data_IF_994779705420
#
_entry.id   IF_994779705420
#
_cell.length_a   1.000
_cell.length_b   1.000
_cell.length_c   1.000
_cell.angle_alpha   90.00
_cell.angle_beta   90.00
_cell.angle_gamma   90.00
#
_symmetry.space_group_name_H-M   'P 1'
#
loop_
_entity.id
_entity.type
_entity.pdbx_description
1 polymer ?
#
# COMPACT_ATOMS: atom_id res chain seq x y z
N UNK A 1 -1.01 -24.67 -2.90
CA UNK A 1 -1.75 -23.92 -1.64
C UNK A 1 -2.16 -22.71 -2.37
N UNK A 2 -2.92 -21.74 -2.21
CA UNK A 2 -3.01 -20.14 -2.39
C UNK A 2 -2.07 -19.76 -0.77
N UNK A 3 -1.32 -18.49 -0.94
CA UNK A 3 -0.90 -18.13 0.39
C UNK A 3 -1.92 -18.47 1.39
N UNK A 4 -3.25 -17.41 1.52
CA UNK A 4 -3.99 -17.71 2.15
C UNK A 4 -4.60 -18.81 2.58
N UNK A 5 -4.78 -20.43 2.01
CA UNK A 5 -4.66 -21.08 2.58
C UNK A 5 -3.53 -21.55 3.78
N UNK A 6 -2.27 -21.44 3.62
CA UNK A 6 -1.03 -21.38 4.13
C UNK A 6 -1.61 -20.83 5.39
N UNK A 7 -1.43 -19.80 5.69
CA UNK A 7 -1.95 -18.73 6.58
C UNK A 7 -2.77 -19.14 7.62
N UNK A 8 -3.98 -19.88 6.80
CA UNK A 8 -5.26 -20.11 8.00
C UNK A 8 -4.64 -21.40 8.32
N UNK A 9 -3.93 -22.41 7.72
CA UNK A 9 -3.60 -23.03 8.60
C UNK A 9 -2.46 -23.21 9.26
N UNK A 10 -1.76 -22.00 9.00
CA UNK A 10 -1.16 -21.98 10.17
C UNK A 10 -1.68 -21.25 11.24
N UNK A 11 -2.92 -20.04 11.40
CA UNK A 11 -3.34 -20.07 12.09
C UNK A 11 -4.18 -20.50 13.02
N UNK A 12 -4.91 -21.63 12.69
CA UNK A 12 -5.31 -23.09 12.62
C UNK A 12 -4.40 -24.32 13.69
N UNK A 13 -3.12 -24.18 13.51
CA UNK A 13 -2.83 -25.27 13.90
C UNK A 13 -1.85 -24.62 15.21
N UNK A 14 -1.29 -23.54 15.23
CA UNK A 14 -0.81 -22.83 16.38
C UNK A 14 -2.09 -22.74 17.52
N UNK A 15 -3.19 -22.24 16.90
CA UNK A 15 -4.18 -21.76 18.20
C UNK A 15 -4.72 -23.25 18.45
N UNK A 16 -4.84 -24.23 18.15
CA UNK A 16 -4.88 -25.49 18.30
C UNK A 16 -3.98 -25.96 18.68
N UNK A 17 -2.52 -26.15 18.83
CA UNK A 17 -1.80 -26.25 20.10
C UNK A 17 -1.67 -25.72 20.68
N UNK A 18 -1.69 -24.16 20.92
CA UNK A 18 -1.78 -23.24 22.33
C UNK A 18 -3.08 -23.74 23.13
N UNK A 19 -4.20 -24.06 22.62
CA UNK A 19 -5.18 -24.71 23.52
C UNK A 19 -5.12 -26.05 23.72
N UNK A 20 -4.19 -26.98 22.50
CA UNK A 20 -3.79 -28.24 23.73
C UNK A 20 -2.79 -27.81 25.09
N UNK A 21 -1.84 -27.30 24.52
CA UNK A 21 -1.12 -26.88 25.67
C UNK A 21 -1.65 -26.22 26.78
N UNK A 22 -2.63 -25.39 27.07
CA UNK A 22 -3.77 -24.56 27.67
C UNK A 22 -3.98 -25.89 28.36
N UNK A 23 -4.71 -26.47 28.01
CA UNK A 23 -5.81 -27.52 28.57
C UNK A 23 -5.03 -28.47 29.11
N UNK A 24 -3.77 -29.37 28.57
CA UNK A 24 -2.97 -30.50 29.73
C UNK A 24 -2.23 -29.27 30.90
N UNK A 25 -1.84 -28.22 30.73
CA UNK A 25 -1.09 -27.28 32.13
C UNK A 25 -2.73 -27.39 33.17
N UNK A 26 -3.99 -27.14 32.73
CA UNK A 26 -4.77 -26.70 33.17
C UNK A 26 -5.46 -27.65 33.85
N UNK A 27 -5.43 -29.25 33.02
CA UNK A 27 -5.58 -30.07 33.85
C UNK A 27 -4.72 -31.13 34.78
N UNK A 28 -3.19 -30.40 34.74
CA UNK A 28 -2.26 -31.06 35.49
C UNK A 28 -2.05 -30.05 36.65
N UNK A 29 -2.32 -28.79 36.68
CA UNK A 29 -2.40 -27.77 37.46
C UNK A 29 -3.79 -28.04 38.47
N UNK A 30 -4.75 -28.45 37.98
CA UNK A 30 -6.08 -29.60 38.99
C UNK A 30 -5.90 -30.20 39.73
N UNK A 31 -5.20 -31.37 38.88
CA UNK A 31 -4.59 -32.18 39.52
C UNK A 31 -4.00 -32.32 40.69
N UNK A 32 -2.79 -31.63 40.61
CA UNK A 32 -2.17 -31.72 41.61
C UNK A 32 -2.55 -30.60 42.45
N UNK A 33 -3.03 -29.21 42.62
CA UNK A 33 -4.02 -28.39 43.02
C UNK A 33 -4.55 -29.25 44.47
N UNK A 34 -5.26 -30.21 43.69
CA UNK A 34 -6.91 -30.93 44.32
C UNK A 34 -6.30 -31.80 45.13
N UNK A 35 -5.54 -32.83 44.59
CA UNK A 35 -5.08 -33.55 45.66
C UNK A 35 -4.47 -33.08 46.96
N UNK A 36 -3.82 -31.74 46.49
CA UNK A 36 -3.15 -31.35 48.15
C UNK A 36 -4.03 -31.03 48.86
N UNK A 37 -5.39 -30.56 48.21
CA UNK A 37 -6.01 -29.89 49.05
C UNK A 37 -6.76 -31.13 50.20
N UNK A 38 -7.07 -31.77 49.49
CA UNK A 38 -7.60 -33.22 49.92
C UNK A 38 -6.60 -33.85 50.33
N UNK A 39 -5.64 -33.97 50.50
CA UNK A 39 -4.71 -34.52 51.88
C UNK A 39 -4.60 -33.97 52.73
N UNK A 40 -4.33 -32.45 53.28
CA UNK A 40 -4.70 -31.84 53.94
C UNK A 40 -5.68 -31.87 54.47
N UNK A 41 -6.89 -31.51 54.17
CA UNK A 41 -8.32 -31.42 54.61
C UNK A 41 -8.24 -33.32 55.06
N UNK A 42 -8.10 -34.16 55.05
CA UNK A 42 -7.74 -35.44 55.82
C UNK A 42 -7.06 -35.51 56.83
N UNK A 43 -5.68 -34.65 56.33
CA UNK A 43 -4.86 -34.63 57.88
C UNK A 43 -5.05 -33.68 58.84
N UNK A 44 -6.39 -32.84 58.70
CA UNK A 44 -7.42 -31.47 59.69
C UNK A 44 -8.23 -32.53 60.53
N UNK A 45 -8.57 -33.51 59.40
CA UNK A 45 -10.00 -34.46 59.98
C UNK A 45 -9.17 -35.68 60.72
N UNK A 46 -8.05 -36.03 60.65
CA UNK A 46 -7.55 -36.92 62.19
C UNK A 46 -7.09 -36.35 63.05
N UNK A 47 -6.67 -35.43 63.09
CA UNK A 47 -6.40 -34.60 64.10
C UNK A 47 -7.61 -34.32 65.06
N UNK A 48 -9.16 -34.32 64.52
CA UNK A 48 -10.29 -34.10 65.50
C UNK A 48 -10.72 -35.49 65.94
N UNK A 49 -10.36 -36.38 65.10
CA UNK A 49 -10.04 -37.99 65.90
C UNK A 49 -9.34 -38.35 66.75
N UNK A 50 -8.33 -38.27 66.35
CA UNK A 50 -6.93 -38.16 67.46
C UNK A 50 -7.31 -37.53 69.07
N UNK A 51 -7.72 -36.37 68.89
CA UNK A 51 -8.56 -35.78 69.82
C UNK A 51 -9.69 -36.51 70.87
N UNK A 52 -10.53 -36.78 70.44
CA UNK A 52 -11.59 -37.98 70.39
C UNK A 52 -11.08 -39.32 71.47
N UNK A 53 -10.22 -40.12 70.39
CA UNK A 53 -9.96 -41.20 70.51
C UNK A 53 -8.81 -40.75 72.15
N UNK A 54 -8.41 -39.85 72.04
CA UNK A 54 -7.89 -39.11 73.94
C UNK A 54 -8.81 -39.54 74.46
N UNK A 55 -9.89 -38.73 74.90
CA UNK A 55 -10.98 -38.29 75.29
C UNK A 55 -11.52 -39.65 75.48
N UNK A 56 -11.86 -40.95 74.71
CA UNK A 56 -12.17 -41.61 75.21
C UNK A 56 -11.84 -42.37 75.78
N UNK A 57 -10.35 -42.67 75.83
CA UNK A 57 -9.12 -43.50 76.51
C UNK A 57 -8.84 -42.82 77.95
N UNK A 58 -9.27 -41.37 78.15
CA UNK A 58 -8.79 -40.67 79.40
C UNK A 58 -10.33 -41.48 80.15
N UNK A 59 -11.72 -41.40 79.53
CA UNK A 59 -12.71 -42.08 79.80
C UNK A 59 -12.78 -43.85 80.80
N UNK A 60 -12.29 -44.55 79.53
CA UNK A 60 -12.99 -45.59 79.53
C UNK A 60 -11.32 -47.01 79.90
N UNK A 61 -10.28 -45.87 79.86
CA UNK A 61 -8.64 -46.39 80.31
C UNK A 61 -8.27 -47.72 79.33
N UNK A 62 -8.83 -47.98 78.62
CA UNK A 62 -8.23 -49.21 77.66
C UNK A 62 -9.19 -49.07 76.41
N UNK A 63 -8.52 -49.68 75.77
CA UNK A 63 -8.89 -49.59 73.73
C UNK A 63 -10.00 -51.34 73.63
N UNK A 64 -10.34 -51.94 74.55
CA UNK A 64 -11.11 -53.09 74.30
C UNK A 64 -12.66 -53.35 73.97
N UNK A 65 -12.78 -51.66 74.02
CA UNK A 65 -14.57 -51.66 74.02
C UNK A 65 -14.33 -51.19 72.55
N UNK A 66 -13.36 -50.52 72.03
CA UNK A 66 -13.39 -50.45 70.98
C UNK A 66 -12.59 -51.66 69.82
N UNK A 67 -12.51 -52.41 70.26
CA UNK A 67 -12.24 -53.83 69.86
C UNK A 67 -13.37 -54.63 69.66
N UNK A 68 -14.43 -54.30 69.89
CA UNK A 68 -15.54 -55.29 69.90
C UNK A 68 -17.30 -54.77 69.48
N UNK A 69 -17.61 -53.26 69.96
CA UNK A 69 -18.34 -52.67 69.89
C UNK A 69 -18.15 -51.58 68.47
N UNK A 70 -18.70 -51.90 67.09
CA UNK A 70 -18.95 -51.15 65.89
C UNK A 70 -19.38 -49.35 66.05
N UNK A 71 -20.53 -49.47 66.89
CA UNK A 71 -21.37 -48.59 66.55
C UNK A 71 -20.23 -47.12 67.57
N UNK A 72 -19.98 -47.75 68.49
CA UNK A 72 -19.06 -47.01 69.63
C UNK A 72 -17.87 -46.38 68.62
N UNK A 73 -17.18 -47.31 68.20
CA UNK A 73 -16.40 -47.05 66.70
C UNK A 73 -16.53 -46.12 66.16
N UNK A 74 -17.42 -45.86 65.10
CA UNK A 74 -18.14 -44.95 64.46
C UNK A 74 -18.51 -43.68 65.13
N UNK A 75 -19.35 -43.76 66.82
CA UNK A 75 -19.57 -42.84 67.18
C UNK A 75 -18.14 -41.78 67.71
N UNK A 76 -17.08 -42.65 67.76
CA UNK A 76 -15.50 -41.77 68.09
C UNK A 76 -14.90 -41.19 67.39
N UNK A 77 -15.13 -42.18 65.97
CA UNK A 77 -13.71 -41.72 64.70
C UNK A 77 -15.25 -41.04 63.49
N UNK A 78 -16.25 -41.37 63.83
CA UNK A 78 -17.46 -40.39 62.59
C UNK A 78 -17.62 -39.13 63.44
N UNK A 79 -17.94 -38.40 61.86
CA UNK A 79 -17.90 -36.88 62.33
C UNK A 79 -19.33 -37.18 62.60
N UNK A 80 -19.95 -36.46 63.55
CA UNK A 80 -21.44 -36.21 63.77
C UNK A 80 -21.88 -35.42 62.69
N UNK A 81 -22.68 -35.80 62.24
CA UNK A 81 -22.77 -34.51 61.07
C UNK A 81 -24.09 -33.52 61.60
N UNK A 82 -23.61 -32.64 62.85
CA UNK A 82 -24.14 -31.80 63.35
C UNK A 82 -24.35 -29.97 62.52
N UNK A 83 -25.77 -30.05 61.66
CA UNK A 83 -25.99 -29.08 61.34
C UNK A 83 -25.28 -29.01 60.15
N UNK A 84 -26.10 -29.05 58.70
CA UNK A 84 -25.32 -28.38 57.60
C UNK A 84 -25.65 -27.01 57.28
N UNK A 85 -24.06 -26.72 57.75
CA UNK A 85 -23.88 -25.18 57.35
C UNK A 85 -23.63 -24.61 55.78
N UNK A 86 -24.32 -24.20 55.21
CA UNK A 86 -23.85 -23.78 53.60
C UNK A 86 -22.33 -24.20 53.44
N UNK A 87 -22.49 -25.01 52.36
CA UNK A 87 -20.77 -25.34 52.06
C UNK A 87 -20.21 -24.23 51.33
N UNK A 88 -19.32 -23.32 51.85
CA UNK A 88 -18.99 -22.14 50.98
C UNK A 88 -17.84 -22.67 50.26
N UNK A 89 -18.03 -21.98 48.64
CA UNK A 89 -17.02 -22.50 47.32
C UNK A 89 -15.92 -22.90 47.99
N UNK A 90 -15.05 -22.18 49.03
CA UNK A 90 -13.64 -22.65 49.89
C UNK A 90 -13.98 -23.82 50.82
N UNK A 91 -14.92 -24.50 50.70
CA UNK A 91 -14.48 -25.54 51.86
C UNK A 91 -14.34 -26.68 50.82
N UNK A 92 -13.58 -27.82 51.63
CA UNK A 92 -13.28 -29.37 51.13
C UNK A 92 -14.80 -30.14 50.43
N UNK A 93 -14.37 -30.73 49.89
CA UNK A 93 -15.71 -31.32 49.90
C UNK A 93 -16.45 -32.46 51.12
N UNK A 94 -17.40 -32.63 51.46
CA UNK A 94 -17.71 -33.57 52.04
C UNK A 94 -17.55 -35.37 51.54
N UNK A 95 -16.15 -35.31 52.05
CA UNK A 95 -15.15 -37.32 51.13
C UNK A 95 -15.62 -37.75 52.59
N UNK A 96 -16.60 -38.69 51.76
CA UNK A 96 -16.73 -39.55 52.31
C UNK A 96 -16.58 -40.18 53.89
N UNK A 97 -16.90 -41.51 54.46
CA UNK A 97 -17.06 -41.35 56.02
C UNK A 97 -15.51 -41.53 55.87
N UNK A 98 -14.34 -40.69 57.08
CA UNK A 98 -13.26 -41.05 57.32
C UNK A 98 -13.45 -41.56 57.91
N UNK A 99 -14.42 -42.12 59.00
CA UNK A 99 -14.07 -43.30 59.96
C UNK A 99 -13.54 -44.47 59.82
N UNK A 100 -14.19 -44.86 58.26
CA UNK A 100 -14.13 -46.28 57.90
C UNK A 100 -12.62 -46.39 57.09
N UNK A 101 -11.95 -45.17 57.04
CA UNK A 101 -10.30 -45.62 56.31
C UNK A 101 -9.48 -45.29 57.45
N UNK A 102 -9.77 -44.60 59.03
CA UNK A 102 -9.29 -44.36 59.56
C UNK A 102 -8.41 -46.07 60.09
N UNK A 103 -7.25 -46.57 61.00
CA UNK A 103 -7.02 -47.56 61.87
C UNK A 103 -6.39 -47.03 63.00
N UNK A 104 -6.93 -47.54 64.01
CA UNK A 104 -6.39 -47.80 65.69
C UNK A 104 -5.44 -48.87 65.90
N UNK A 105 -4.07 -48.78 66.75
CA UNK A 105 -2.94 -49.63 66.48
C UNK A 105 -3.07 -49.17 68.45
N UNK A 106 -2.66 -50.29 69.08
CA UNK A 106 -2.08 -50.31 70.28
C UNK A 106 -1.01 -49.70 70.37
N UNK A 107 0.06 -50.03 71.37
CA UNK A 107 1.56 -49.61 71.69
C UNK A 107 2.16 -50.71 70.92
N UNK A 108 1.72 -51.78 70.91
CA UNK A 108 2.49 -52.98 70.77
C UNK A 108 2.57 -52.52 68.47
N UNK A 109 1.58 -51.83 68.55
CA UNK A 109 1.29 -51.98 66.87
C UNK A 109 0.05 -52.86 66.45
N UNK A 110 -0.51 -53.62 67.40
CA UNK A 110 -1.67 -54.27 67.24
C UNK A 110 -2.63 -53.90 66.78
N UNK A 111 -3.54 -54.52 65.78
CA UNK A 111 -4.60 -53.66 65.32
C UNK A 111 -5.90 -53.27 66.89
N UNK A 112 -6.38 -52.36 66.64
CA UNK A 112 -7.86 -52.36 67.70
C UNK A 112 -8.41 -52.47 66.38
N UNK A 113 -8.44 -51.10 65.52
CA UNK A 113 -9.53 -51.75 64.40
C UNK A 113 -9.29 -51.16 63.24
N UNK A 114 -9.35 -51.39 61.72
CA UNK A 114 -8.83 -50.69 60.44
C UNK A 114 -8.08 -52.07 59.78
N UNK A 115 -6.90 -51.41 59.46
CA UNK A 115 -6.04 -52.08 58.50
C UNK A 115 -5.18 -53.13 59.37
N UNK A 116 -4.80 -54.09 58.73
CA UNK A 116 -3.59 -55.56 59.60
C UNK A 116 -2.20 -54.74 59.73
N UNK A 117 -1.84 -53.96 59.10
CA UNK A 117 -0.74 -53.63 59.71
C UNK A 117 -0.53 -51.80 59.52
N UNK A 118 -0.01 -51.32 60.61
CA UNK A 118 0.50 -49.58 60.50
C UNK A 118 0.58 -49.21 59.41
N UNK A 119 1.86 -50.13 58.70
CA UNK A 119 2.52 -49.73 57.50
C UNK A 119 1.01 -49.12 56.31
N UNK A 120 0.39 -50.10 55.97
CA UNK A 120 -0.49 -49.82 55.18
C UNK A 120 -1.19 -48.65 55.20
N UNK A 121 -1.33 -47.68 56.16
CA UNK A 121 -1.63 -46.37 56.46
C UNK A 121 -0.27 -45.24 56.47
N UNK A 122 -0.65 -44.74 55.13
CA UNK A 122 0.27 -43.51 54.66
C UNK A 122 0.85 -42.00 55.54
N UNK A 123 -0.61 -41.86 56.48
CA UNK A 123 -0.19 -41.20 57.32
C UNK A 123 -0.70 -41.54 58.72
N UNK A 124 0.25 -41.20 59.37
CA UNK A 124 0.09 -42.24 60.76
C UNK A 124 0.41 -40.81 62.07
N UNK A 125 -0.06 -40.82 63.19
CA UNK A 125 0.30 -40.13 64.23
C UNK A 125 0.38 -40.94 65.43
N UNK A 126 0.96 -40.72 66.31
CA UNK A 126 1.30 -40.84 67.68
C UNK A 126 0.27 -40.60 68.59
N UNK A 127 -0.63 -41.51 69.77
CA UNK A 127 -1.29 -40.87 69.81
C UNK A 127 -0.96 -41.11 71.64
N UNK A 128 -0.50 -39.60 72.20
CA UNK A 128 0.07 -39.39 73.40
C UNK A 128 -0.22 -38.88 74.15
N UNK A 129 -0.53 -39.12 75.78
CA UNK A 129 -1.48 -38.67 76.83
C UNK A 129 -0.57 -38.12 77.86
N UNK A 130 0.20 -36.60 78.94
CA UNK A 130 0.76 -37.31 79.50
C UNK A 130 2.16 -37.57 79.53
N UNK A 131 2.82 -37.52 78.26
CA UNK A 131 4.00 -38.31 78.45
C UNK A 131 4.27 -39.63 78.16
N UNK A 132 2.99 -40.36 78.23
CA UNK A 132 2.95 -41.97 78.03
C UNK A 132 2.10 -42.00 76.45
N UNK A 133 2.75 -42.91 75.29
CA UNK A 133 2.53 -43.49 74.55
C UNK A 133 1.32 -44.76 74.60
N UNK A 134 0.27 -44.05 73.99
CA UNK A 134 -1.13 -45.07 74.02
C UNK A 134 -1.38 -45.67 73.08
N UNK A 135 -0.82 -45.32 71.49
CA UNK A 135 -1.22 -45.93 70.44
C UNK A 135 -1.25 -45.16 69.19
N UNK A 136 -1.14 -45.71 68.57
CA UNK A 136 -0.66 -45.09 66.97
C UNK A 136 -2.43 -44.94 66.28
N UNK A 137 -2.48 -43.69 65.51
CA UNK A 137 -3.62 -43.69 64.80
C UNK A 137 -3.05 -43.31 63.30
N UNK A 138 -3.85 -44.60 62.31
CA UNK A 138 -3.43 -44.55 60.87
C UNK A 138 -4.46 -44.30 59.66
N UNK A 139 -4.46 -42.93 59.26
CA UNK A 139 -5.32 -43.08 57.89
C UNK A 139 -4.79 -43.08 56.23
N UNK A 140 -5.79 -43.73 55.50
CA UNK A 140 -5.17 -44.16 54.10
C UNK A 140 -6.06 -43.13 53.13
N UNK A 141 -5.92 -42.09 52.55
CA UNK A 141 -6.37 -40.84 51.96
C UNK A 141 -7.20 -41.37 50.87
N UNK A 142 -7.87 -41.26 50.10
CA UNK A 142 -8.52 -41.43 48.48
C UNK A 142 -7.72 -41.13 47.78
N UNK A 143 -6.88 -41.80 47.18
CA UNK A 143 -6.29 -41.89 46.06
C UNK A 143 -7.04 -41.80 44.52
N UNK A 144 -8.16 -42.36 44.94
CA UNK A 144 -9.20 -42.45 43.34
C UNK A 144 -9.74 -40.98 43.59
N UNK A 145 -10.01 -40.47 42.38
CA UNK A 145 -10.51 -39.02 41.77
C UNK A 145 -11.33 -40.09 40.41
N UNK A 146 -11.64 -41.44 40.31
CA UNK A 146 -12.52 -42.16 39.68
C UNK A 146 -13.75 -42.35 39.76
N UNK A 147 -14.31 -42.69 41.27
CA UNK A 147 -15.08 -43.01 41.74
C UNK A 147 -15.86 -42.51 42.75
N UNK A 148 -15.90 -41.04 42.54
CA UNK A 148 -16.42 -39.86 43.17
C UNK A 148 -17.35 -38.65 42.37
N UNK A 149 -18.20 -37.79 43.19
CA UNK A 149 -18.49 -36.85 42.68
C UNK A 149 -17.56 -36.14 42.03
N UNK A 150 -16.30 -35.88 42.31
CA UNK A 150 -15.15 -35.43 41.01
C UNK A 150 -15.34 -35.84 39.96
N UNK A 151 -15.88 -36.55 39.49
CA UNK A 151 -15.81 -37.18 37.51
C UNK A 151 -16.69 -36.38 37.41
N UNK A 152 -17.70 -35.93 37.62
CA UNK A 152 -18.52 -35.27 37.15
C UNK A 152 -18.19 -33.69 37.42
N UNK A 153 -17.31 -33.46 38.19
CA UNK A 153 -16.82 -32.17 38.49
C UNK A 153 -15.85 -31.55 36.84
N UNK A 154 -14.94 -33.26 36.60
CA UNK A 154 -13.87 -32.66 35.77
C UNK A 154 -14.17 -33.18 34.50
N UNK A 155 -15.48 -34.12 34.17
CA UNK A 155 -15.98 -33.57 32.96
C UNK A 155 -17.00 -32.16 32.73
N UNK A 156 -17.56 -32.04 33.41
CA UNK A 156 -17.97 -30.14 33.20
C UNK A 156 -16.70 -29.56 33.03
N UNK A 157 -15.94 -29.32 33.96
CA UNK A 157 -14.42 -28.66 33.47
C UNK A 157 -13.64 -28.86 32.04
N UNK A 158 -14.11 -30.05 31.48
CA UNK A 158 -13.04 -30.44 30.15
C UNK A 158 -14.63 -29.84 29.13
N UNK A 159 -15.85 -29.86 29.15
CA UNK A 159 -16.74 -29.06 28.62
C UNK A 159 -16.55 -27.90 28.29
N UNK A 160 -16.23 -27.17 29.82
CA UNK A 160 -16.24 -25.94 29.50
C UNK A 160 -15.22 -25.19 28.93
N UNK A 161 -13.58 -26.09 29.00
CA UNK A 161 -12.43 -25.82 28.98
C UNK A 161 -12.51 -26.43 26.94
N UNK A 162 -13.54 -27.21 26.68
CA UNK A 162 -13.37 -27.63 24.95
C UNK A 162 -14.53 -26.28 24.13
N UNK A 163 -15.50 -25.79 25.30
CA UNK A 163 -16.30 -24.91 25.03
C UNK A 163 -15.29 -23.49 24.44
N UNK A 164 -14.37 -22.97 25.37
CA UNK A 164 -13.78 -22.03 25.40
C UNK A 164 -12.57 -22.23 24.31
N UNK A 165 -11.74 -23.40 24.08
CA UNK A 165 -11.07 -23.56 22.84
C UNK A 165 -12.08 -23.31 21.46
N UNK A 166 -12.99 -24.02 21.96
CA UNK A 166 -13.70 -24.17 20.15
C UNK A 166 -14.28 -22.14 19.45
N UNK A 167 -14.10 -21.32 20.88
CA UNK A 167 -14.74 -20.52 20.97
C UNK A 167 -13.55 -18.98 20.56
N UNK A 168 -12.44 -19.68 21.08
CA UNK A 168 -10.96 -19.24 20.43
C UNK A 168 -10.31 -19.26 19.36
N UNK A 169 -10.39 -20.73 19.29
CA UNK A 169 -10.52 -20.75 17.76
C UNK A 169 -11.22 -20.60 16.60
N UNK A 170 -12.59 -20.09 16.61
CA UNK A 170 -13.50 -19.61 15.96
C UNK A 170 -13.40 -18.16 15.60
N UNK A 171 -12.73 -17.27 16.73
CA UNK A 171 -12.31 -16.33 17.12
C UNK A 171 -10.78 -15.88 15.83
N UNK A 172 -10.03 -16.40 16.36
CA UNK A 172 -8.63 -16.93 15.53
C UNK A 172 -8.75 -17.05 14.17
N UNK A 173 -9.89 -18.04 13.76
CA UNK A 173 -10.00 -17.87 11.66
C UNK A 173 -11.25 -17.09 11.60
N UNK A 174 -11.39 -16.20 12.18
CA UNK A 174 -12.35 -15.01 11.76
C UNK A 174 -11.44 -13.75 11.70
N UNK A 175 -10.49 -13.51 12.61
CA UNK A 175 -9.50 -12.49 12.12
C UNK A 175 -8.60 -12.97 11.36
N UNK A 176 -8.35 -14.06 10.76
CA UNK A 176 -7.21 -14.68 9.90
C UNK A 176 -7.95 -14.30 8.66
N UNK A 177 -9.52 -14.87 8.37
CA UNK A 177 -9.93 -13.96 6.99
C UNK A 177 -10.10 -13.00 6.76
N UNK A 178 -10.32 -12.07 7.75
CA UNK A 178 -10.06 -10.68 7.69
C UNK A 178 -9.29 -10.02 7.57
N UNK A 179 -7.88 -10.42 7.95
CA UNK A 179 -6.90 -10.00 7.54
C UNK A 179 -5.93 -10.48 6.03
N UNK A 180 -6.59 -12.34 5.74
CA UNK A 180 -6.43 -12.30 4.55
C UNK A 180 -7.39 -11.45 3.46
N UNK A 181 -8.66 -10.68 3.63
CA UNK A 181 -9.34 -10.39 2.61
C UNK A 181 -8.66 -8.58 2.87
N UNK A 182 -8.10 -7.86 3.73
CA UNK A 182 -7.59 -6.48 3.90
C UNK A 182 -6.10 -6.44 3.34
N UNK A 183 -5.13 -7.46 3.75
CA UNK A 183 -4.03 -7.52 3.53
C UNK A 183 -3.27 -8.06 1.89
N UNK A 184 -3.60 -9.33 1.91
CA UNK A 184 -2.97 -10.40 1.35
C UNK A 184 -4.14 -10.40 -0.50
N UNK A 185 -5.03 -9.80 -0.01
CA UNK A 185 -5.68 -10.02 -1.33
C UNK A 185 -5.11 -8.93 -2.48
N UNK A 186 -5.32 -7.27 -1.52
CA UNK A 186 -4.69 -6.23 -2.59
C UNK A 186 -3.16 -6.64 -2.91
N UNK A 187 -2.25 -7.02 -1.97
CA UNK A 187 -1.25 -7.22 -2.59
C UNK A 187 -0.35 -8.09 -3.45
N UNK A 188 -2.02 -9.17 -3.54
CA UNK A 188 -1.74 -10.56 -5.05
C UNK A 188 -2.48 -9.50 -5.67
N UNK A 189 -3.62 -8.96 -6.20
CA UNK A 189 -3.77 -8.14 -6.74
C UNK A 189 -2.85 -7.11 -7.48
N UNK A 190 -2.05 -6.13 -6.64
CA UNK A 190 -0.98 -5.44 -7.14
C UNK A 190 0.65 -6.44 -8.05
N UNK A 191 0.53 -7.75 -6.95
CA UNK A 191 1.69 -7.93 -7.93
C UNK A 191 1.26 -8.51 -9.12
N UNK A 192 0.14 -9.09 -9.81
CA UNK A 192 -0.52 -9.63 -10.93
C UNK A 192 -0.93 -8.75 -11.89
N UNK A 193 -1.10 -7.52 -11.17
CA UNK A 193 -1.36 -5.80 -12.02
C UNK A 193 0.04 -5.44 -12.25
N UNK A 194 1.14 -5.50 -11.92
CA UNK A 194 2.41 -5.17 -12.16
C UNK A 194 2.92 -5.98 -13.24
N UNK A 195 2.54 -7.13 -12.68
CA UNK A 195 3.00 -8.39 -14.08
C UNK A 195 2.37 -8.01 -15.63
N UNK A 196 1.59 -8.10 -15.38
CA UNK A 196 0.51 -7.24 -17.06
C UNK A 196 1.24 -5.93 -17.19
N UNK A 197 1.62 -5.27 -16.32
CA UNK A 197 1.78 -3.47 -16.61
C UNK A 197 3.11 -4.11 -17.24
N UNK A 198 4.37 -4.91 -16.82
CA UNK A 198 5.19 -5.08 -17.92
C UNK A 198 4.80 -5.90 -18.82
N UNK A 199 3.81 -6.39 -18.88
CA UNK A 199 3.80 -7.16 -20.58
C UNK A 199 3.06 -6.32 -21.42
N UNK A 200 2.85 -4.87 -21.19
CA UNK A 200 2.26 -4.21 -21.54
C UNK A 200 0.98 -3.75 -21.54
N UNK A 201 0.15 -4.02 -21.00
CA UNK A 201 -1.16 -4.52 -20.21
C UNK A 201 -1.35 -3.34 -19.75
N UNK A 202 -1.77 -2.35 -20.17
CA UNK A 202 -1.63 -0.63 -19.81
C UNK A 202 -3.46 -0.69 -19.09
N UNK A 203 -4.21 -1.34 -19.48
CA UNK A 203 -6.03 -1.26 -19.53
C UNK A 203 -5.89 -1.99 -17.75
N UNK A 204 -5.23 -2.19 -16.83
CA UNK A 204 -5.39 -3.06 -16.12
C UNK A 204 -6.06 -2.22 -14.94
N UNK A 205 -7.44 -1.98 -14.42
CA UNK A 205 -7.40 -1.38 -13.24
C UNK A 205 -7.52 -2.19 -12.06
N UNK A 206 -7.08 -1.87 -10.80
CA UNK A 206 -6.99 -2.65 -9.43
C UNK A 206 -8.56 -2.34 -8.65
N UNK A 207 -9.07 -3.16 -7.74
CA UNK A 207 -10.59 -2.47 -7.05
C UNK A 207 -9.30 -1.89 -6.17
N UNK A 208 -10.15 -1.06 -6.04
CA UNK A 208 -9.82 0.19 -4.81
C UNK A 208 -11.17 0.21 -4.10
N UNK A 209 -10.65 -0.76 -2.80
CA UNK A 209 -11.62 -1.23 -1.84
C UNK A 209 -10.84 -0.87 -0.66
N UNK A 210 -11.40 0.55 0.61
CA UNK A 210 -10.75 0.82 1.67
C UNK A 210 -10.25 2.23 1.87
N UNK A 211 -9.37 2.43 3.31
CA UNK A 211 -9.15 3.94 3.23
C UNK A 211 -8.09 4.05 4.18
N UNK A 212 -6.89 2.90 3.69
CA UNK A 212 -5.77 2.70 4.61
C UNK A 212 -4.18 3.13 3.09
N UNK A 213 -3.14 2.55 3.91
CA UNK A 213 -2.03 2.76 2.65
C UNK A 213 -2.32 1.63 1.84
N UNK A 214 -2.50 1.16 1.78
CA UNK A 214 -2.19 -0.07 0.54
C UNK A 214 -3.74 0.39 -0.11
N UNK A 215 -5.03 0.92 0.02
CA UNK A 215 -5.99 1.84 -0.67
C UNK A 215 -4.83 2.80 -1.51
N UNK A 216 -3.99 3.74 -0.95
CA UNK A 216 -3.48 4.64 -1.84
C UNK A 216 -2.44 4.16 -2.47
N UNK A 217 -1.65 2.87 -2.05
CA UNK A 217 -0.68 1.85 -3.24
C UNK A 217 -1.65 1.76 -4.47
N UNK A 218 -2.82 1.18 -4.15
CA UNK A 218 -3.55 1.14 -5.78
C UNK A 218 -3.91 2.17 -6.43
N UNK A 219 -4.57 3.08 -5.65
CA UNK A 219 -4.93 4.37 -6.39
C UNK A 219 -3.41 4.66 -6.82
N UNK A 220 -2.23 5.01 -6.24
CA UNK A 220 -0.45 5.58 -7.22
C UNK A 220 -0.56 4.19 -8.38
N UNK A 221 -0.96 3.39 -8.00
CA UNK A 221 -0.76 2.37 -9.30
C UNK A 221 -1.79 2.30 -10.42
N UNK A 222 -2.92 2.51 -10.60
CA UNK A 222 -4.10 2.83 -11.54
C UNK A 222 -3.81 4.32 -11.83
N UNK A 223 -3.56 5.09 -11.30
CA UNK A 223 -2.54 6.35 -11.45
C UNK A 223 -1.29 5.80 -12.75
N UNK A 224 -0.66 5.51 -12.50
CA UNK A 224 0.60 4.89 -12.94
C UNK A 224 0.25 4.66 -14.46
N UNK A 225 -1.06 3.55 -14.24
CA UNK A 225 -1.46 2.90 -15.36
C UNK A 225 -2.17 3.60 -16.64
N UNK A 226 -3.04 4.47 -16.04
CA UNK A 226 -3.45 5.40 -17.05
C UNK A 226 -2.51 6.15 -17.59
N UNK A 227 -1.32 6.82 -17.09
CA UNK A 227 -0.02 7.80 -17.15
C UNK A 227 0.55 6.55 -18.20
N UNK A 228 0.95 5.82 -18.47
CA UNK A 228 1.28 4.39 -19.24
C UNK A 228 0.92 4.08 -20.30
N UNK A 229 -0.26 4.09 -20.37
CA UNK A 229 -1.87 3.92 -20.98
C UNK A 229 -1.97 5.09 -22.10
N UNK A 230 -1.65 6.25 -21.51
CA UNK A 230 -1.77 7.35 -22.17
C UNK A 230 -0.64 7.91 -22.86
N UNK A 231 0.63 7.52 -22.86
CA UNK A 231 2.01 7.67 -23.67
C UNK A 231 1.99 7.14 -24.40
N UNK A 232 1.31 5.64 -24.39
CA UNK A 232 1.41 4.29 -25.55
C UNK A 232 0.36 5.10 -26.23
N UNK A 233 -0.07 5.50 -26.80
CA UNK A 233 -1.63 5.95 -26.79
C UNK A 233 -1.03 6.76 -27.68
N UNK A 234 -0.20 8.00 -27.10
CA UNK A 234 0.12 9.44 -27.75
C UNK A 234 1.26 9.11 -28.33
N UNK A 235 2.14 8.06 -28.23
CA UNK A 235 3.24 7.56 -29.03
C UNK A 235 2.75 6.83 -30.27
N UNK A 236 2.10 6.06 -30.29
CA UNK A 236 0.90 5.18 -31.34
C UNK A 236 0.98 6.46 -32.70
N UNK A 237 0.15 7.39 -31.55
CA UNK A 237 -0.45 8.04 -32.67
C UNK A 237 0.48 8.60 -32.99
N UNK A 238 1.46 9.38 -32.17
CA UNK A 238 2.62 10.51 -32.91
C UNK A 238 2.96 9.36 -34.14
N UNK A 239 3.25 8.19 -34.01
CA UNK A 239 3.82 7.43 -35.07
C UNK A 239 2.95 7.15 -36.21
N UNK A 240 1.51 7.53 -36.54
CA UNK A 240 0.76 7.52 -37.18
C UNK A 240 0.70 8.43 -38.07
N UNK A 241 0.62 10.08 -37.05
CA UNK A 241 0.69 11.15 -37.70
C UNK A 241 2.13 11.70 -38.56
N UNK A 242 3.09 11.09 -38.09
CA UNK A 242 4.22 11.41 -38.50
C UNK A 242 4.29 10.68 -39.92
N UNK A 243 4.09 9.17 -39.79
CA UNK A 243 3.71 8.40 -41.18
C UNK A 243 2.99 9.48 -42.52
N UNK A 244 1.65 9.24 -42.24
CA UNK A 244 1.25 10.71 -42.86
C UNK A 244 1.68 11.85 -43.52
N UNK A 245 2.08 12.71 -42.45
CA UNK A 245 2.66 13.44 -43.04
C UNK A 245 4.36 13.76 -43.90
N UNK A 246 4.30 12.50 -43.58
CA UNK A 246 5.56 12.29 -44.58
C UNK A 246 5.35 11.46 -46.06
N UNK A 247 4.52 10.56 -46.14
CA UNK A 247 3.93 9.72 -47.17
C UNK A 247 3.53 11.23 -48.20
N UNK A 248 2.60 12.18 -47.84
CA UNK A 248 1.73 13.09 -48.38
C UNK A 248 2.95 13.66 -49.74
N UNK A 249 3.95 14.40 -49.32
CA UNK A 249 5.27 14.59 -49.96
C UNK A 249 5.96 13.93 -51.06
N UNK A 250 6.60 12.64 -50.20
CA UNK A 250 7.03 11.77 -51.18
C UNK A 250 6.26 10.92 -52.42
N UNK A 251 4.79 11.05 -51.78
CA UNK A 251 3.66 10.28 -52.98
C UNK A 251 3.83 11.58 -54.53
N UNK A 252 3.86 13.22 -53.57
CA UNK A 252 3.81 14.20 -54.89
C UNK A 252 4.72 13.71 -55.54
N UNK A 253 6.09 14.10 -54.94
CA UNK A 253 7.34 14.08 -55.60
C UNK A 253 7.46 12.61 -56.33
N UNK A 254 6.80 11.60 -56.00
CA UNK A 254 7.03 10.33 -56.82
C UNK A 254 6.32 10.05 -58.04
N UNK A 255 5.01 10.87 -57.66
CA UNK A 255 3.65 11.21 -58.74
C UNK A 255 4.47 11.86 -60.23
N UNK A 256 5.27 13.06 -59.53
CA UNK A 256 5.88 13.89 -60.48
C UNK A 256 6.87 13.32 -61.64
N UNK A 257 7.88 12.76 -60.89
CA UNK A 257 9.05 12.10 -61.29
C UNK A 257 8.32 10.89 -62.61
N UNK A 258 7.21 10.01 -61.91
CA UNK A 258 6.81 9.08 -62.64
C UNK A 258 6.06 9.64 -64.35
N UNK A 259 5.10 11.38 -63.95
CA UNK A 259 4.81 11.87 -65.13
C UNK A 259 5.71 11.82 -65.69
N UNK A 260 7.15 12.31 -65.75
CA UNK A 260 7.92 13.32 -66.11
C UNK A 260 8.83 11.85 -66.86
N UNK A 261 8.69 10.45 -66.30
CA UNK A 261 9.49 9.70 -66.88
C UNK A 261 8.33 8.58 -68.13
N UNK A 262 7.02 9.19 -67.71
CA UNK A 262 6.17 8.49 -68.62
C UNK A 262 5.99 9.35 -69.57
N UNK A 263 6.52 10.67 -69.86
CA UNK A 263 6.79 11.61 -71.06
C UNK A 263 5.56 12.48 -70.75
N UNK A 264 4.75 12.29 -69.86
CA UNK A 264 3.39 12.80 -69.80
C UNK A 264 3.71 14.71 -69.33
N UNK A 265 4.71 14.97 -68.22
CA UNK A 265 5.37 15.89 -68.28
C UNK A 265 6.52 16.25 -68.61
N UNK A 266 6.64 17.41 -69.11
CA UNK A 266 8.43 17.55 -69.10
C UNK A 266 9.10 18.51 -68.12
N UNK A 267 10.60 18.29 -67.96
CA UNK A 267 11.35 18.19 -67.27
C UNK A 267 11.62 20.22 -67.17
N UNK A 268 10.40 20.83 -67.01
CA UNK A 268 10.71 22.36 -67.38
C UNK A 268 10.86 22.67 -65.89
N UNK A 269 11.99 24.33 -65.95
CA UNK A 269 12.58 24.49 -64.69
C UNK A 269 11.19 24.57 -63.54
N UNK A 270 10.11 25.22 -63.73
CA UNK A 270 8.90 25.83 -63.10
C UNK A 270 8.46 24.05 -61.92
N UNK A 271 8.81 22.66 -62.76
CA UNK A 271 8.27 21.47 -61.95
C UNK A 271 9.48 21.38 -61.18
N UNK A 272 11.12 21.57 -61.73
CA UNK A 272 12.28 21.08 -61.12
C UNK A 272 12.02 22.14 -60.11
N UNK A 273 11.61 23.21 -59.79
CA UNK A 273 11.55 24.20 -58.69
C UNK A 273 10.45 24.05 -57.69
N UNK A 274 9.39 23.10 -58.30
CA UNK A 274 8.37 22.41 -57.40
C UNK A 274 9.03 20.96 -56.59
N UNK A 275 9.79 20.22 -57.42
CA UNK A 275 10.34 19.13 -56.80
C UNK A 275 11.31 19.30 -55.50
N UNK A 276 12.63 20.64 -55.78
CA UNK A 276 13.15 21.17 -55.17
C UNK A 276 12.53 21.35 -54.03
N UNK A 277 11.76 22.59 -53.98
CA UNK A 277 10.84 23.18 -52.70
C UNK A 277 10.11 21.76 -52.01
N UNK A 278 9.79 20.80 -52.36
CA UNK A 278 8.94 19.59 -51.72
C UNK A 278 10.66 18.95 -51.16
N UNK A 279 11.40 18.70 -51.70
CA UNK A 279 12.67 17.57 -51.12
C UNK A 279 12.98 18.48 -49.91
N UNK A 280 13.34 20.26 -49.62
CA UNK A 280 13.57 20.90 -48.66
C UNK A 280 12.54 21.44 -47.53
N UNK A 281 10.83 21.03 -48.21
CA UNK A 281 10.08 20.67 -47.10
C UNK A 281 10.27 19.57 -46.12
N UNK A 282 10.46 18.70 -47.45
CA UNK A 282 10.83 16.90 -46.21
C UNK A 282 12.04 16.86 -45.75
N UNK A 283 12.91 17.38 -45.45
CA UNK A 283 14.46 17.72 -45.11
C UNK A 283 14.04 18.02 -43.81
N UNK A 284 13.03 19.55 -43.67
CA UNK A 284 13.26 20.76 -42.20
C UNK A 284 12.04 19.56 -41.82
N UNK A 285 11.40 18.55 -42.32
CA UNK A 285 10.25 18.08 -41.57
C UNK A 285 10.92 16.77 -40.32
N UNK A 286 11.93 16.18 -41.68
CA UNK A 286 12.43 15.54 -40.50
C UNK A 286 13.69 15.88 -39.98
N UNK A 287 14.16 17.23 -39.81
CA UNK A 287 15.34 17.72 -39.18
C UNK A 287 14.00 18.39 -37.77
N UNK A 288 12.75 18.83 -38.08
CA UNK A 288 12.18 19.42 -36.56
C UNK A 288 11.75 17.84 -36.04
N UNK A 289 11.35 16.93 -36.60
CA UNK A 289 11.09 15.37 -35.95
C UNK A 289 11.85 15.10 -34.80
N UNK A 290 13.35 15.42 -35.51
CA UNK A 290 14.83 14.69 -34.84
C UNK A 290 14.60 15.60 -33.78
N UNK A 291 14.98 16.94 -33.85
CA UNK A 291 14.84 17.85 -32.84
C UNK A 291 14.13 17.91 -31.76
N UNK A 292 12.60 17.79 -31.83
CA UNK A 292 11.90 17.48 -31.14
C UNK A 292 12.16 15.87 -30.21
N UNK A 293 12.59 14.74 -30.83
CA UNK A 293 12.37 13.54 -30.21
C UNK A 293 13.98 13.52 -29.23
N UNK A 294 14.91 14.22 -29.78
CA UNK A 294 16.18 14.42 -29.11
C UNK A 294 15.47 15.61 -27.58
N UNK A 295 15.06 16.66 -27.97
CA UNK A 295 14.61 17.18 -26.86
C UNK A 295 13.98 16.88 -25.98
N UNK A 296 12.27 15.60 -26.11
CA UNK A 296 11.80 15.00 -25.21
C UNK A 296 12.52 13.64 -24.48
N UNK A 297 13.44 13.48 -24.93
CA UNK A 297 14.47 12.24 -24.46
C UNK A 297 15.48 13.01 -23.51
N UNK A 298 15.76 14.36 -23.17
CA UNK A 298 16.83 14.88 -22.78
C UNK A 298 17.83 14.96 -23.12
N UNK A 299 18.04 14.27 -24.34
CA UNK A 299 19.18 14.02 -25.00
C UNK A 299 20.12 15.45 -26.37
N UNK A 300 19.50 15.81 -26.04
CA UNK A 300 19.11 17.44 -27.10
C UNK A 300 21.16 17.89 -26.12
N UNK A 301 22.03 18.20 -26.70
CA UNK A 301 23.06 19.20 -25.83
C UNK A 301 23.12 20.27 -26.01
N UNK A 302 22.37 21.33 -25.53
CA UNK A 302 22.53 22.89 -25.57
C UNK A 302 24.06 23.31 -24.93
N UNK A 303 24.36 24.19 -25.74
CA UNK A 303 25.46 25.01 -25.51
C UNK A 303 24.87 26.19 -24.66
N UNK A 304 24.63 26.68 -23.64
CA UNK A 304 24.07 27.44 -23.18
C UNK A 304 24.89 28.34 -22.36
N UNK A 305 24.63 29.76 -22.56
CA UNK A 305 25.61 30.73 -22.08
C UNK A 305 24.71 31.66 -21.76
N UNK A 306 25.28 32.61 -20.23
CA UNK A 306 24.97 33.83 -20.40
C UNK A 306 24.49 35.16 -21.63
N UNK A 307 23.46 35.07 -22.29
CA UNK A 307 23.34 35.95 -23.26
C UNK A 307 22.11 37.05 -23.35
N UNK A 308 22.75 38.12 -23.71
CA UNK A 308 21.09 39.26 -24.02
C UNK A 308 20.18 38.44 -24.82
N UNK A 309 18.81 38.31 -24.58
CA UNK A 309 18.32 37.74 -25.83
C UNK A 309 17.41 39.24 -27.11
N UNK A 310 17.87 40.77 -26.43
CA UNK A 310 17.26 41.66 -27.27
C UNK A 310 18.49 41.57 -28.87
N UNK A 311 19.31 41.42 -28.86
CA UNK A 311 20.00 41.53 -30.01
C UNK A 311 19.65 40.28 -31.13
N UNK A 312 19.11 39.11 -30.61
CA UNK A 312 18.89 37.76 -31.18
C UNK A 312 17.51 38.18 -31.62
N UNK A 313 16.39 38.94 -30.80
CA UNK A 313 15.35 38.98 -31.34
C UNK A 313 14.94 40.15 -32.24
N UNK A 314 16.03 40.87 -32.35
CA UNK A 314 16.34 42.32 -33.16
C UNK A 314 16.52 41.41 -34.66
N UNK A 315 17.50 40.59 -34.66
CA UNK A 315 17.76 39.75 -35.65
C UNK A 315 17.16 38.68 -36.51
N UNK A 316 16.19 38.32 -35.39
CA UNK A 316 14.69 37.62 -36.12
C UNK A 316 14.08 38.48 -36.54
N UNK A 317 13.73 39.64 -36.15
CA UNK A 317 12.64 40.67 -36.85
C UNK A 317 13.33 41.07 -37.66
N UNK A 318 14.94 41.77 -37.95
CA UNK A 318 15.13 41.97 -39.69
C UNK A 318 15.36 41.05 -40.14
N UNK A 319 15.13 39.51 -39.94
CA UNK A 319 15.29 38.62 -40.90
C UNK A 319 13.62 38.31 -41.94
N UNK A 320 12.48 38.67 -40.79
CA UNK A 320 11.09 38.33 -41.39
C UNK A 320 10.79 39.54 -42.06
N UNK A 321 11.22 40.46 -42.14
CA UNK A 321 11.08 42.10 -42.42
C UNK A 321 10.70 42.31 -43.85
N UNK A 322 11.31 41.49 -44.92
CA UNK A 322 11.04 41.68 -45.81
C UNK A 322 9.83 40.59 -46.52
N UNK A 323 9.24 39.81 -45.42
CA UNK A 323 8.08 39.01 -46.03
C UNK A 323 7.09 39.47 -45.13
N UNK A 324 6.69 40.34 -44.21
CA UNK A 324 5.81 40.91 -44.05
C UNK A 324 5.62 42.13 -44.46
N UNK A 325 6.85 42.68 -45.09
CA UNK A 325 6.56 44.22 -45.96
C UNK A 325 5.22 43.75 -47.60
N UNK A 326 6.03 42.38 -47.96
CA UNK A 326 5.37 42.29 -48.89
C UNK A 326 3.59 41.71 -49.10
N UNK A 327 3.50 41.67 -47.76
CA UNK A 327 1.75 41.30 -47.42
C UNK A 327 1.25 42.70 -46.67
N UNK A 328 1.78 44.08 -46.78
CA UNK A 328 1.78 45.08 -45.90
C UNK A 328 1.71 44.79 -44.55
N UNK A 329 2.35 43.96 -43.69
CA UNK A 329 2.16 43.69 -42.01
C UNK A 329 2.95 44.67 -41.56
N UNK A 330 2.77 45.46 -40.58
CA UNK A 330 3.41 46.23 -39.70
C UNK A 330 4.07 45.44 -38.65
N UNK A 331 5.12 45.61 -38.29
CA UNK A 331 6.08 45.01 -37.10
C UNK A 331 6.55 46.22 -36.27
N UNK A 332 6.24 46.23 -35.14
CA UNK A 332 6.84 46.91 -33.96
C UNK A 332 7.51 46.52 -32.66
N UNK A 333 8.44 46.74 -32.52
CA UNK A 333 9.21 46.13 -31.60
C UNK A 333 9.58 47.17 -30.40
N UNK A 334 8.45 46.98 -28.96
CA UNK A 334 8.83 47.53 -27.38
C UNK A 334 9.45 47.33 -26.81
N UNK A 335 10.23 47.47 -25.92
CA UNK A 335 11.05 47.35 -25.28
C UNK A 335 11.03 47.93 -23.87
N UNK A 336 10.14 47.25 -22.88
CA UNK A 336 10.56 47.69 -21.32
C UNK A 336 12.04 47.87 -20.61
N UNK A 337 12.98 47.09 -21.43
CA UNK A 337 14.22 47.05 -20.54
C UNK A 337 15.05 48.19 -20.78
N UNK A 338 15.51 48.52 -18.95
CA UNK A 338 16.47 49.73 -18.87
C UNK A 338 17.71 49.66 -19.10
N UNK A 339 17.79 48.19 -18.91
CA UNK A 339 19.58 47.74 -19.09
C UNK A 339 19.04 45.89 -19.35
N UNK A 340 20.75 46.19 -20.25
CA UNK A 340 20.85 44.72 -20.56
C UNK A 340 20.32 43.48 -19.39
N UNK A 341 19.45 42.57 -19.90
CA UNK A 341 19.22 41.24 -19.07
C UNK A 341 19.56 40.49 -19.49
N UNK A 342 20.61 39.18 -19.01
CA UNK A 342 21.02 38.21 -19.48
C UNK A 342 20.06 37.13 -18.93
N UNK A 343 20.01 36.03 -19.56
CA UNK A 343 19.27 34.80 -19.75
C UNK A 343 20.29 33.88 -19.41
N UNK A 344 20.61 32.58 -19.17
CA UNK A 344 20.92 31.02 -19.60
C UNK A 344 20.04 30.57 -20.72
N UNK A 345 20.72 30.53 -22.04
CA UNK A 345 20.17 29.73 -22.98
C UNK A 345 21.12 29.95 -23.99
N UNK A 346 20.83 28.97 -24.95
CA UNK A 346 21.76 28.39 -26.14
C UNK A 346 21.10 29.40 -27.38
N UNK A 347 22.31 30.47 -27.78
CA UNK A 347 21.92 31.26 -28.76
C UNK A 347 21.50 30.56 -30.23
N UNK A 348 21.38 29.76 -30.90
CA UNK A 348 21.20 29.26 -31.62
C UNK A 348 19.32 28.23 -31.78
N UNK A 349 19.41 27.81 -30.70
CA UNK A 349 18.43 27.83 -30.00
C UNK A 349 16.67 28.63 -29.48
N UNK A 350 17.35 29.68 -29.13
CA UNK A 350 16.64 30.93 -28.76
C UNK A 350 16.05 31.44 -30.37
N UNK A 351 17.34 31.63 -31.20
CA UNK A 351 17.17 32.22 -32.83
C UNK A 351 15.97 31.57 -33.36
N UNK A 352 16.16 30.12 -33.27
CA UNK A 352 15.33 29.37 -33.73
C UNK A 352 13.54 29.61 -33.03
N UNK A 353 13.25 29.38 -32.11
CA UNK A 353 12.25 29.94 -31.22
C UNK A 353 11.66 30.95 -31.84
N UNK A 354 12.24 32.33 -31.89
CA UNK A 354 12.10 33.28 -32.45
C UNK A 354 11.38 33.41 -33.71
N UNK A 355 12.37 33.19 -34.61
CA UNK A 355 12.29 32.77 -36.22
C UNK A 355 10.42 31.96 -35.97
N UNK A 356 10.49 30.77 -35.75
CA UNK A 356 9.50 29.74 -35.66
C UNK A 356 8.09 30.72 -35.62
N UNK A 357 8.46 31.47 -34.07
CA UNK A 357 7.05 32.19 -34.10
C UNK A 357 6.61 33.44 -34.76
N UNK A 358 7.39 34.06 -35.56
CA UNK A 358 7.44 35.17 -36.31
C UNK A 358 7.55 34.68 -37.83
N UNK A 359 7.67 33.57 -37.85
CA UNK A 359 6.98 32.68 -39.41
C UNK A 359 5.90 32.20 -39.64
N UNK A 360 5.56 31.62 -38.13
CA UNK A 360 4.03 32.04 -37.72
C UNK A 360 3.28 32.72 -38.27
N UNK A 361 3.60 34.14 -37.03
CA UNK A 361 2.86 35.66 -37.21
C UNK A 361 2.98 35.76 -38.70
N UNK A 362 3.53 36.37 -39.35
CA UNK A 362 3.86 36.75 -40.87
C UNK A 362 2.75 35.91 -41.62
N UNK A 363 2.84 34.48 -41.17
CA UNK A 363 2.00 33.74 -42.23
C UNK A 363 0.52 33.73 -42.21
N UNK A 364 0.06 33.53 -40.44
CA UNK A 364 -1.81 34.33 -40.44
C UNK A 364 -1.81 35.03 -40.14
N UNK A 365 -1.32 36.04 -40.06
CA UNK A 365 -1.90 37.40 -40.28
C UNK A 365 -2.40 37.93 -41.45
N UNK A 366 -3.75 38.18 -41.48
CA UNK A 366 -3.60 39.21 -43.07
C UNK A 366 -3.14 40.02 -43.61
N UNK A 367 -3.39 40.30 -44.60
CA UNK A 367 -2.62 41.40 -45.51
C UNK A 367 -3.38 42.99 -44.65
N UNK A 368 -2.20 43.73 -44.93
CA UNK A 368 -2.70 44.87 -43.94
C UNK A 368 -2.80 45.11 -42.59
N UNK A 369 -2.25 43.73 -41.74
CA UNK A 369 -2.15 43.72 -40.53
C UNK A 369 -0.91 44.14 -39.72
N UNK A 370 -1.01 43.57 -38.02
CA UNK A 370 0.24 43.96 -37.85
C UNK A 370 0.55 43.06 -36.86
N UNK A 371 1.83 43.15 -36.15
CA UNK A 371 2.82 42.11 -35.58
C UNK A 371 3.07 43.07 -34.44
N UNK A 372 3.09 42.91 -33.11
CA UNK A 372 3.72 43.44 -31.98
C UNK A 372 4.54 42.52 -31.31
N UNK A 373 6.21 43.01 -30.85
CA UNK A 373 6.62 42.19 -29.97
C UNK A 373 7.18 43.39 -29.25
N UNK A 374 7.00 42.56 -28.14
CA UNK A 374 7.21 43.01 -26.45
C UNK A 374 8.39 42.40 -25.91
N UNK A 375 9.51 42.99 -25.38
CA UNK A 375 10.52 42.36 -24.15
C UNK A 375 10.13 43.09 -23.06
N UNK A 376 10.39 42.47 -22.21
CA UNK A 376 10.33 42.92 -20.43
C UNK A 376 10.73 42.53 -19.55
N UNK A 377 11.21 42.88 -18.59
CA UNK A 377 12.19 41.93 -17.38
C UNK A 377 11.19 42.01 -15.81
N UNK A 378 11.17 41.19 -15.50
CA UNK A 378 10.27 40.93 -13.62
C UNK A 378 11.84 41.09 -12.94
N UNK A 379 12.07 40.87 -11.54
CA UNK A 379 13.25 40.41 -10.53
C UNK A 379 13.41 39.01 -11.28
N UNK A 380 12.51 38.14 -11.46
CA UNK A 380 12.85 36.61 -11.43
C UNK A 380 13.03 36.51 -12.70
N UNK A 381 12.30 37.15 -14.01
CA UNK A 381 12.25 36.23 -15.51
C UNK A 381 12.26 37.35 -16.34
N UNK A 382 12.84 37.09 -17.75
CA UNK A 382 12.90 37.70 -19.25
C UNK A 382 11.41 37.28 -19.62
N UNK A 383 10.53 38.13 -20.27
CA UNK A 383 9.39 38.06 -21.05
C UNK A 383 9.50 38.40 -22.23
N UNK A 384 9.05 37.69 -23.50
CA UNK A 384 9.05 38.09 -24.85
C UNK A 384 7.76 37.51 -24.71
N UNK A 385 6.93 38.57 -25.63
CA UNK A 385 5.57 38.65 -26.44
C UNK A 385 5.56 38.78 -27.92
N UNK A 386 4.89 37.91 -28.51
CA UNK A 386 4.33 38.38 -29.84
C UNK A 386 2.99 38.13 -30.44
N UNK A 387 2.27 39.14 -30.52
CA UNK A 387 0.88 39.28 -30.84
C UNK A 387 0.68 39.84 -32.22
N UNK A 388 -0.06 39.02 -32.77
CA UNK A 388 -0.52 39.33 -34.19
C UNK A 388 -1.82 39.58 -34.60
N UNK A 389 -2.29 40.64 -35.20
CA UNK A 389 -3.51 40.77 -35.74
C UNK A 389 -4.34 39.77 -36.06
N UNK A 390 -6.06 40.16 -36.65
CA UNK A 390 -6.70 38.64 -37.20
C UNK A 390 -6.40 38.17 -38.43
N UNK A 391 -6.13 36.93 -38.24
CA UNK A 391 -7.62 36.48 -37.82
C UNK A 391 -6.86 35.48 -36.50
N UNK A 392 -7.69 35.51 -35.17
CA UNK A 392 -7.67 34.82 -34.09
C UNK A 392 -7.91 33.34 -34.66
N UNK A 393 -8.06 32.45 -33.42
CA UNK A 393 -8.33 30.95 -33.27
C UNK A 393 -9.43 30.86 -32.37
N UNK A 394 -10.16 29.80 -32.33
CA UNK A 394 -10.83 29.78 -30.81
C UNK A 394 -10.22 29.23 -29.70
N UNK A 395 -11.20 29.28 -28.69
CA UNK A 395 -10.61 28.68 -27.33
C UNK A 395 -10.06 27.39 -27.52
N UNK A 396 -10.92 26.77 -28.21
CA UNK A 396 -10.54 25.03 -28.05
C UNK A 396 -9.13 25.48 -29.09
N UNK A 397 -8.90 25.72 -30.20
CA UNK A 397 -7.50 25.32 -31.09
C UNK A 397 -6.93 26.19 -29.83
N UNK A 398 -7.14 27.20 -29.05
CA UNK A 398 -5.91 28.07 -28.50
C UNK A 398 -5.09 27.18 -27.52
N UNK A 399 -5.72 26.12 -27.24
CA UNK A 399 -5.05 25.14 -25.97
C UNK A 399 -4.63 23.91 -26.77
N UNK A 400 -4.95 23.70 -27.85
CA UNK A 400 -3.98 22.71 -29.00
C UNK A 400 -2.68 23.08 -29.76
N UNK A 401 -2.29 25.09 -29.91
CA UNK A 401 -1.71 25.10 -30.66
C UNK A 401 0.27 24.65 -30.23
N UNK A 402 0.20 24.12 -29.01
CA UNK A 402 1.31 23.45 -28.97
C UNK A 402 1.57 22.33 -29.39
N UNK A 403 0.29 21.87 -29.28
CA UNK A 403 0.08 19.55 -29.53
C UNK A 403 0.65 19.83 -30.45
N UNK A 404 1.45 18.82 -31.14
CA UNK A 404 2.40 18.50 -32.23
C UNK A 404 1.21 18.01 -33.72
N UNK A 405 1.72 18.57 -34.61
CA UNK A 405 0.68 17.98 -36.12
C UNK A 405 -0.25 19.00 -35.88
N UNK A 406 -0.64 19.33 -35.14
CA UNK A 406 -1.74 20.22 -34.14
C UNK A 406 -1.78 21.13 -35.59
N UNK A 407 -3.34 21.61 -36.65
CA UNK A 407 -3.12 22.74 -37.35
C UNK A 407 -4.88 22.86 -37.17
N UNK A 408 -5.13 24.56 -36.95
CA UNK A 408 -6.83 24.77 -36.84
C UNK A 408 -7.25 24.77 -38.55
N UNK A 409 -6.63 24.27 -38.98
CA UNK A 409 -7.27 24.40 -40.49
C UNK A 409 -6.42 23.32 -41.34
N UNK A 410 -7.26 21.88 -41.90
CA UNK A 410 -6.51 20.62 -41.78
C UNK A 410 -6.62 20.82 -43.55
N UNK A 411 -7.35 21.70 -44.42
CA UNK A 411 -7.38 21.89 -45.89
C UNK A 411 -7.09 22.56 -46.63
N UNK A 412 -6.91 23.95 -46.27
CA UNK A 412 -6.57 25.11 -46.86
C UNK A 412 -5.20 25.32 -46.70
N UNK A 413 -4.16 24.79 -45.91
CA UNK A 413 -2.97 25.06 -45.12
C UNK A 413 -1.81 24.00 -45.79
N UNK A 414 -2.48 22.73 -46.44
CA UNK A 414 -1.06 21.61 -46.88
C UNK A 414 -0.33 22.12 -48.35
N UNK A 415 -0.93 23.42 -49.01
CA UNK A 415 -0.27 24.76 -49.69
C UNK A 415 0.58 25.44 -49.09
N UNK A 416 0.66 25.58 -48.10
CA UNK A 416 1.26 26.82 -47.06
C UNK A 416 2.78 26.12 -46.35
N UNK A 417 2.57 24.99 -46.43
CA UNK A 417 4.35 24.27 -45.75
C UNK A 417 4.36 24.52 -44.30
N UNK A 418 2.99 24.48 -43.55
CA UNK A 418 3.83 23.93 -41.68
C UNK A 418 3.77 22.37 -41.47
N UNK A 419 4.50 22.05 -41.05
CA UNK A 419 4.13 20.27 -40.67
C UNK A 419 3.75 20.66 -38.98
N UNK A 420 3.15 21.59 -38.42
CA UNK A 420 2.73 21.89 -36.93
C UNK A 420 3.54 21.45 -36.15
N UNK A 421 4.96 21.65 -36.44
CA UNK A 421 5.99 21.36 -34.88
C UNK A 421 6.36 22.33 -34.74
N UNK A 422 6.09 23.19 -35.24
CA UNK A 422 7.37 24.64 -35.03
C UNK A 422 6.88 24.74 -33.01
N UNK A 423 5.57 25.03 -33.13
CA UNK A 423 5.37 25.95 -31.79
C UNK A 423 5.62 24.60 -30.49
N UNK A 424 5.32 23.29 -30.79
CA UNK A 424 5.57 22.04 -29.70
C UNK A 424 7.32 22.29 -29.78
N UNK A 425 8.07 22.36 -30.92
CA UNK A 425 9.90 22.38 -30.66
C UNK A 425 9.70 23.69 -29.97
N UNK A 426 9.00 25.03 -30.45
CA UNK A 426 9.38 25.92 -29.57
C UNK A 426 9.04 25.79 -27.76
N UNK A 427 8.20 25.03 -26.82
CA UNK A 427 7.54 24.92 -26.01
C UNK A 427 8.75 23.99 -25.74
N UNK A 428 9.37 23.14 -26.32
CA UNK A 428 10.54 21.99 -25.80
C UNK A 428 11.86 23.15 -25.72
N UNK A 429 12.38 23.70 -26.53
CA UNK A 429 13.35 24.60 -26.22
C UNK A 429 12.75 25.48 -25.02
N UNK A 430 11.93 26.20 -24.97
CA UNK A 430 12.29 27.02 -24.13
C UNK A 430 11.97 26.01 -22.63
N UNK A 431 11.36 25.03 -22.33
CA UNK A 431 10.76 24.31 -20.98
C UNK A 431 12.71 23.33 -21.17
N UNK A 432 13.64 23.01 -21.81
CA UNK A 432 14.81 22.69 -21.79
C UNK A 432 15.91 23.79 -21.20
N UNK A 433 15.24 25.15 -21.46
CA UNK A 433 15.71 26.17 -20.36
C UNK A 433 15.08 26.79 -19.21
N UNK A 434 14.57 26.13 -18.85
CA UNK A 434 13.71 26.65 -17.07
C UNK A 434 12.75 27.18 -17.47
N UNK A 435 12.48 27.61 -19.03
CA UNK A 435 11.41 28.44 -18.78
C UNK A 435 10.16 27.69 -19.48
N UNK A 436 9.37 29.16 -19.53
CA UNK A 436 7.80 28.58 -20.15
C UNK A 436 6.87 29.34 -21.09
N UNK A 437 6.17 29.08 -21.94
CA UNK A 437 5.39 29.18 -23.37
C UNK A 437 4.26 29.56 -22.84
N UNK A 438 3.56 30.49 -23.23
CA UNK A 438 1.90 30.11 -23.34
C UNK A 438 1.44 30.90 -24.29
N UNK A 439 -0.11 30.45 -25.20
CA UNK A 439 -0.45 31.44 -26.06
C UNK A 439 -1.99 31.95 -25.49
N UNK A 440 -2.52 33.17 -26.14
CA UNK A 440 -3.37 33.78 -25.58
C UNK A 440 -3.90 34.34 -26.66
N UNK A 441 -5.23 34.87 -26.34
CA UNK A 441 -5.82 35.77 -27.77
C UNK A 441 -5.37 37.03 -27.65
N UNK A 442 -4.49 37.82 -28.75
CA UNK A 442 -3.33 38.85 -28.78
C UNK A 442 -5.01 40.26 -28.77
N UNK A 443 -4.61 41.25 -28.03
CA UNK A 443 -5.15 41.94 -28.27
C UNK A 443 -5.63 43.14 -29.61
N UNK A 444 -4.94 42.34 -30.45
CA UNK A 444 -5.29 42.95 -31.97
C UNK A 444 -5.66 42.34 -32.95
N UNK A 445 -6.30 40.87 -32.15
CA UNK A 445 -7.72 40.26 -32.82
C UNK A 445 -6.93 39.09 -33.05
N UNK A 446 -5.62 38.86 -33.35
CA UNK A 446 -5.29 37.82 -33.71
C UNK A 446 -4.50 36.66 -32.38
N UNK A 447 -3.33 35.75 -32.69
CA UNK A 447 -2.63 35.30 -31.64
C UNK A 447 -1.45 35.65 -30.89
N UNK A 448 -1.31 36.02 -29.22
CA UNK A 448 -0.17 35.97 -28.41
C UNK A 448 0.17 34.98 -28.02
N UNK A 449 1.36 35.08 -28.22
CA UNK A 449 2.94 34.02 -27.82
C UNK A 449 3.48 35.34 -27.00
N UNK A 450 3.59 33.83 -25.55
CA UNK A 450 4.84 34.58 -24.63
C UNK A 450 5.26 33.68 -24.61
N UNK A 451 6.82 33.95 -24.48
CA UNK A 451 7.82 32.97 -24.06
C UNK A 451 8.75 33.91 -22.63
N UNK A 452 8.47 32.80 -21.71
CA UNK A 452 9.20 33.81 -20.45
C UNK A 452 10.63 32.86 -19.99
N UNK A 453 11.74 33.14 -19.61
CA UNK A 453 12.83 32.40 -19.26
C UNK A 453 13.62 33.18 -18.22
N UNK A 454 14.03 32.52 -17.36
CA UNK A 454 14.56 32.74 -15.83
C UNK A 454 15.94 33.73 -16.40
N UNK A 455 15.62 34.50 -15.75
CA UNK A 455 17.00 35.89 -15.19
C UNK A 455 17.88 35.26 -15.18
N UNK A 456 19.21 35.40 -15.35
CA UNK A 456 20.61 34.56 -15.16
C UNK A 456 20.68 36.18 -14.01
N UNK A 457 21.07 35.21 -12.82
CA UNK A 457 21.71 35.44 -11.33
C UNK A 457 20.27 36.11 -10.19
N UNK A 458 19.28 35.95 -11.57
CA UNK A 458 17.94 35.41 -9.68
C UNK A 458 18.34 34.11 -9.24
N UNK A 459 18.21 34.51 -7.90
CA UNK A 459 18.65 33.27 -7.07
C UNK A 459 17.50 32.61 -6.51
#
# INVERSE_FOLDING_TARGET
MKLTAKLLLGFFLSTLLAIVVLVALMQTGLRQGYYSLIVQSEIERIRIIEGRLLDFFEMEGSWDRLRIDRDLRRAVTGVQETAVQPILPTDPPAIGDVARRVSLYDTDKQVVFGRQSIGENPIQRSLEFRDELLGYVGLVPIRSLEDGPDAAFLSRQLLTGVGAGAAVLLCALTVAHLLSRRILSPIRQLTEGTARLRAGHFDSELDVSGNDELTKLCEDFNELAKTLKKNERDRSQWATDIAHELRTPVTALQSQLEAMRDGVFEAEPNRLAFLSRETDRLSRLIDDLYLLSLAESGQLGYRKSNLDPMPLLKQSIERFQPTCVKKSIEVRLTSSLQDPVRIFADSDRLLQVYANILQNSCRYTDAGGRIEVRISATAEEVITSFEDSEPGVTDEDLTLLFDRLYRVEKSRSRRSGGAGLGLALCEAIVASHGGRMRAYHSQLGGVGIECAFPRAGAV
#
